data_IF_541008330151
#
_entry.id   IF_541008330151
#
_cell.length_a   1.000
_cell.length_b   1.000
_cell.length_c   1.000
_cell.angle_alpha   90.00
_cell.angle_beta   90.00
_cell.angle_gamma   90.00
#
_symmetry.space_group_name_H-M   'P 1'
#
loop_
_entity.id
_entity.type
_entity.pdbx_description
1 polymer ?
#
# COMPACT_ATOMS: atom_id res chain seq x y z
N UNK A 1 15.75 3.62 6.98
CA UNK A 1 14.74 3.98 8.29
C UNK A 1 13.54 3.58 6.48
N UNK A 2 12.78 3.12 6.85
CA UNK A 2 11.61 2.82 5.71
C UNK A 2 10.50 4.55 6.11
N UNK A 3 10.42 5.21 5.00
CA UNK A 3 9.36 5.60 5.05
C UNK A 3 7.69 5.40 3.97
N UNK A 4 7.29 4.96 4.94
CA UNK A 4 6.15 4.26 3.92
C UNK A 4 4.86 5.19 3.50
N UNK A 5 4.61 5.29 1.78
CA UNK A 5 3.25 6.02 1.45
C UNK A 5 2.48 5.28 0.91
N UNK A 6 0.97 5.39 1.01
CA UNK A 6 0.17 4.64 0.36
C UNK A 6 -0.21 5.85 -0.64
N UNK A 7 0.17 5.05 -1.86
CA UNK A 7 -0.22 5.60 -3.20
C UNK A 7 -1.34 5.01 -3.95
N UNK A 8 -2.72 6.42 -3.92
CA UNK A 8 -3.98 5.58 -4.45
C UNK A 8 -3.80 6.29 -6.05
N UNK A 9 -3.68 4.98 -7.04
CA UNK A 9 -3.68 5.21 -8.44
C UNK A 9 -5.03 4.51 -9.17
N UNK A 10 -5.36 5.83 -10.37
CA UNK A 10 -6.09 5.34 -11.28
C UNK A 10 -6.02 5.60 -12.53
N UNK A 11 -6.13 4.39 -13.46
CA UNK A 11 -5.62 4.42 -15.02
C UNK A 11 -6.57 2.94 -16.04
N UNK A 12 -6.45 3.29 -16.86
CA UNK A 12 -7.66 2.26 -17.74
C UNK A 12 -6.24 1.60 -18.08
N UNK A 13 -6.87 -0.02 -18.31
CA UNK A 13 -6.20 -1.31 -18.56
C UNK A 13 -6.93 -2.26 -19.45
N UNK A 14 -6.15 -2.68 -20.55
CA UNK A 14 -7.17 -3.89 -20.81
C UNK A 14 -7.51 -4.86 -20.32
N UNK A 15 -8.75 -5.48 -19.66
CA UNK A 15 -9.39 -6.61 -19.21
C UNK A 15 -9.17 -7.52 -20.24
N UNK A 16 -8.61 -8.60 -19.98
CA UNK A 16 -8.40 -9.74 -20.82
C UNK A 16 -9.65 -10.88 -21.33
N UNK A 17 -10.94 -10.19 -21.23
CA UNK A 17 -12.11 -10.42 -22.23
C UNK A 17 -13.46 -9.60 -22.17
N UNK A 18 -12.88 -8.46 -21.88
CA UNK A 18 -14.25 -7.33 -21.94
C UNK A 18 -13.84 -5.67 -22.38
N UNK A 19 -12.56 -5.37 -22.89
CA UNK A 19 -12.08 -4.68 -23.87
C UNK A 19 -11.52 -3.20 -22.48
N UNK A 20 -11.33 -2.08 -22.74
CA UNK A 20 -10.73 -1.71 -21.79
C UNK A 20 -11.85 -1.12 -20.47
N UNK A 21 -11.02 -0.93 -19.26
CA UNK A 21 -11.66 -0.79 -17.75
C UNK A 21 -10.60 -0.07 -16.93
N UNK A 22 -11.31 0.88 -16.36
CA UNK A 22 -10.63 1.99 -15.44
C UNK A 22 -10.45 0.68 -14.04
N UNK A 23 -9.07 1.19 -13.38
CA UNK A 23 -9.15 0.19 -12.89
C UNK A 23 -8.83 1.47 -11.20
N UNK A 24 -8.74 1.40 -10.14
CA UNK A 24 -7.90 2.14 -9.14
C UNK A 24 -7.61 1.08 -8.01
N UNK A 25 -6.54 1.29 -8.00
CA UNK A 25 -5.24 0.70 -6.97
C UNK A 25 -4.62 1.09 -5.96
N UNK A 26 -4.66 0.58 -4.93
CA UNK A 26 -3.62 1.29 -3.85
C UNK A 26 -2.27 0.41 -3.86
N UNK A 27 -1.31 1.27 -3.38
CA UNK A 27 0.47 0.65 -3.49
C UNK A 27 0.89 1.18 -2.18
N UNK A 28 1.82 0.02 -1.57
CA UNK A 28 2.67 0.45 -0.67
C UNK A 28 4.25 0.91 -1.16
N UNK A 29 4.05 2.27 -0.81
CA UNK A 29 6.05 3.04 -1.83
C UNK A 29 6.87 3.20 -0.39
N UNK A 30 7.99 3.13 -0.66
CA UNK A 30 9.00 3.05 0.26
C UNK A 30 9.32 4.57 -0.27
N UNK A 31 9.34 5.85 0.20
CA UNK A 31 10.15 7.16 -0.01
C UNK A 31 10.57 7.88 0.62
N UNK A 32 11.24 8.89 0.29
CA UNK A 32 11.52 10.06 1.33
C UNK A 32 10.91 11.29 1.53
N UNK A 33 10.16 11.40 0.17
CA UNK A 33 8.97 12.50 0.28
C UNK A 33 7.84 12.29 -0.58
N UNK A 34 6.91 12.99 -0.55
CA UNK A 34 5.81 12.67 -1.25
C UNK A 34 6.12 12.94 -2.60
N UNK A 35 6.61 13.42 -3.05
CA UNK A 35 6.91 14.19 -5.03
C UNK A 35 7.82 12.66 -5.37
N UNK A 36 8.73 12.16 -4.04
CA UNK A 36 9.26 10.53 -4.65
C UNK A 36 8.42 9.65 -4.67
N UNK A 37 7.56 9.64 -3.85
CA UNK A 37 6.41 8.37 -3.66
C UNK A 37 5.71 8.75 -4.76
N UNK A 38 5.36 9.60 -5.40
CA UNK A 38 4.54 10.43 -6.77
C UNK A 38 5.51 9.76 -8.10
N UNK A 39 6.85 10.26 -8.31
CA UNK A 39 7.55 9.60 -9.29
C UNK A 39 7.68 8.53 -9.18
N UNK A 40 8.05 7.89 -7.97
CA UNK A 40 8.10 6.16 -8.35
C UNK A 40 6.85 5.62 -8.32
N UNK A 41 5.57 6.14 -7.96
CA UNK A 41 4.46 4.55 -8.51
C UNK A 41 4.13 5.46 -9.91
N UNK A 42 4.13 6.06 -10.63
CA UNK A 42 4.22 6.81 -12.08
C UNK A 42 5.23 6.01 -12.45
N UNK A 43 6.07 5.69 -12.66
CA UNK A 43 7.09 5.04 -13.06
C UNK A 43 6.80 3.68 -13.77
N UNK A 44 6.41 2.83 -12.22
CA UNK A 44 6.21 1.45 -11.91
C UNK A 44 4.77 1.48 -12.22
N UNK A 45 3.70 2.62 -13.04
CA UNK A 45 2.21 1.76 -13.03
C UNK A 45 2.51 2.07 -14.54
N UNK A 46 3.37 3.28 -15.05
CA UNK A 46 2.99 3.27 -16.23
C UNK A 46 2.98 2.16 -17.36
N UNK A 47 4.05 1.13 -17.49
CA UNK A 47 3.26 0.24 -18.53
C UNK A 47 2.39 -0.81 -18.13
N UNK A 48 1.74 -0.53 -16.86
CA UNK A 48 0.15 -1.09 -17.06
C UNK A 48 -0.58 -0.14 -17.71
N UNK A 49 -0.37 0.80 -17.85
CA UNK A 49 -1.58 1.63 -18.38
C UNK A 49 -1.65 1.37 -20.03
N UNK A 50 -2.84 0.79 -20.36
CA UNK A 50 -3.20 0.14 -21.70
C UNK A 50 -3.33 1.83 -23.13
N UNK A 51 -4.49 2.59 -22.30
CA UNK A 51 -5.08 3.49 -23.16
C UNK A 51 -5.13 5.38 -22.01
N UNK A 52 -5.13 6.41 -22.44
CA UNK A 52 -5.08 7.26 -21.65
C UNK A 52 -3.95 7.61 -20.61
N UNK A 53 -4.84 8.67 -19.60
CA UNK A 53 -3.82 9.20 -18.09
C UNK A 53 -3.51 8.35 -16.86
N UNK A 54 -2.70 8.51 -16.71
CA UNK A 54 -2.44 8.07 -15.20
C UNK A 54 -2.78 8.90 -14.12
N UNK A 55 -3.54 8.60 -13.19
CA UNK A 55 -4.24 9.81 -12.31
C UNK A 55 -3.91 9.01 -10.96
N UNK A 56 -3.08 9.87 -10.10
CA UNK A 56 -2.57 9.45 -8.86
C UNK A 56 -3.60 10.46 -8.06
N UNK A 57 -4.28 9.31 -7.70
CA UNK A 57 -5.97 9.86 -6.68
C UNK A 57 -5.28 10.22 -5.40
N UNK A 58 -4.52 9.99 -4.38
CA UNK A 58 -4.32 10.31 -3.42
C UNK A 58 -2.25 9.83 -2.81
N UNK A 59 -1.89 10.25 -2.15
CA UNK A 59 -0.99 10.14 -1.13
C UNK A 59 -0.52 10.56 0.12
N UNK A 60 -0.58 9.48 1.06
CA UNK A 60 -0.44 9.64 2.38
C UNK A 60 0.75 8.74 2.98
N UNK A 61 1.16 9.43 4.30
CA UNK A 61 1.87 8.81 4.89
C UNK A 61 1.52 7.53 5.79
N UNK A 62 2.25 6.40 5.69
CA UNK A 62 1.89 5.13 6.25
C UNK A 62 2.69 4.80 7.31
N UNK A 63 1.59 4.83 8.77
CA UNK A 63 2.67 4.34 10.03
C UNK A 63 2.62 2.95 9.94
N UNK A 64 3.10 2.60 9.32
CA UNK A 64 3.76 0.85 9.58
C UNK A 64 5.22 0.59 10.06
N UNK A 65 5.51 -0.37 11.22
CA UNK A 65 6.45 0.07 12.07
C UNK A 65 7.26 -1.85 11.38
N UNK A 66 6.38 -2.12 11.06
CA UNK A 66 6.92 -3.53 10.12
C UNK A 66 6.35 -4.16 9.16
N UNK A 67 7.46 -4.58 8.12
CA UNK A 67 6.47 -5.25 6.96
C UNK A 67 7.03 -6.89 7.24
N UNK A 68 6.26 -7.70 6.34
CA UNK A 68 5.84 -9.21 6.53
C UNK A 68 5.89 -9.56 5.15
N UNK A 69 6.98 -10.11 4.58
CA UNK A 69 7.07 -9.95 3.32
C UNK A 69 7.00 -11.72 2.86
N UNK A 70 6.22 -12.09 1.59
CA UNK A 70 6.64 -13.86 1.64
C UNK A 70 7.50 -14.12 0.39
N UNK A 71 8.01 -14.91 0.30
CA UNK A 71 8.93 -15.22 -1.06
C UNK A 71 7.80 -16.45 -2.07
N UNK A 72 6.56 -16.38 -1.37
CA UNK A 72 5.17 -17.80 -2.10
C UNK A 72 4.86 -16.66 -3.13
N UNK A 73 4.73 -16.77 -4.67
CA UNK A 73 4.56 -16.09 -5.54
C UNK A 73 2.49 -16.01 -5.42
N UNK A 74 2.29 -16.94 -5.10
CA UNK A 74 1.14 -17.19 -4.54
C UNK A 74 0.46 -16.59 -3.65
N UNK A 75 1.28 -15.53 -2.43
CA UNK A 75 0.65 -14.83 -1.41
C UNK A 75 1.14 -13.27 -2.14
N UNK A 76 -0.02 -12.78 -2.63
CA UNK A 76 0.07 -11.92 -3.56
C UNK A 76 -0.65 -10.55 -2.48
N UNK A 77 -1.35 -10.60 -1.23
CA UNK A 77 -2.22 -10.29 -0.58
C UNK A 77 -1.40 -9.10 0.56
N UNK A 78 -1.76 -8.12 1.18
CA UNK A 78 -1.33 -7.62 1.92
C UNK A 78 -2.21 -7.12 2.58
N UNK A 79 -1.81 -7.39 4.18
CA UNK A 79 -3.10 -6.60 5.36
C UNK A 79 -2.35 -5.91 6.43
N UNK A 80 -3.19 -4.84 6.41
CA UNK A 80 -2.73 -3.70 7.68
C UNK A 80 -3.15 -4.35 8.76
N UNK A 81 -2.28 -4.48 10.24
CA UNK A 81 -3.09 -5.28 11.10
C UNK A 81 -1.90 -4.04 12.44
N UNK A 82 -2.90 -3.81 13.47
CA UNK A 82 -2.62 -3.26 14.37
C UNK A 82 -2.80 -4.11 15.63
N UNK A 83 -0.99 -4.36 16.52
CA UNK A 83 -0.80 -4.86 17.52
C UNK A 83 -1.24 -4.00 18.87
N UNK A 84 -1.72 -4.05 19.84
CA UNK A 84 -2.20 -3.80 20.83
C UNK A 84 -1.38 -4.44 21.59
N UNK A 85 -0.21 -3.84 22.81
CA UNK A 85 0.30 -4.91 24.04
C UNK A 85 -0.79 -4.07 25.04
N UNK A 86 -0.92 -5.36 26.23
CA UNK A 86 -1.86 -4.98 27.05
C UNK A 86 -1.06 -5.77 27.94
N UNK A 87 -1.10 -5.17 29.26
CA UNK A 87 0.04 -5.95 30.01
C UNK A 87 -0.96 -5.98 31.29
N UNK A 88 -0.65 -7.45 32.25
CA UNK A 88 -1.31 -7.15 33.55
C UNK A 88 -0.94 -7.74 34.81
N UNK A 89 -1.43 -6.80 35.81
CA UNK A 89 -0.74 -6.69 36.80
C UNK A 89 -0.81 -7.70 37.59
N UNK A 90 0.54 -8.34 38.16
CA UNK A 90 0.04 -10.21 38.74
C UNK A 90 -0.77 -9.60 39.88
N UNK A 91 -0.52 -8.51 40.93
CA UNK A 91 -1.03 -8.53 42.34
C UNK A 91 -2.54 -8.45 41.98
N UNK A 92 -3.13 -7.59 41.01
CA UNK A 92 -4.56 -6.64 41.18
C UNK A 92 -4.95 -7.30 40.01
N UNK A 93 -4.74 -8.50 39.00
CA UNK A 93 -5.43 -9.01 37.85
C UNK A 93 -6.41 -7.66 37.30
N UNK A 94 -5.66 -6.49 37.40
CA UNK A 94 -5.98 -5.62 36.32
C UNK A 94 -5.37 -5.16 35.21
N UNK A 95 -5.74 -5.29 33.58
CA UNK A 95 -5.24 -4.96 32.94
C UNK A 95 -4.96 -3.15 32.75
N UNK A 96 -3.77 -3.12 32.32
CA UNK A 96 -3.12 -1.90 31.71
C UNK A 96 -2.99 -1.89 30.77
N UNK A 97 -3.82 -0.99 29.88
CA UNK A 97 -3.00 -0.87 28.45
C UNK A 97 -2.37 0.15 27.92
#
# INVERSE_FOLDING_TARGET
MNYWFECKVSYERQADSMGMKKVSESYLVDALSFTEAEERIIQEIRPFVSVGDLEVVNIRRARIAELFLSEVPEEDKYYRAKVNFITVDEKSGSEKK
#
